data_IF_524861425104
#
_entry.id   IF_524861425104
#
_cell.length_a   1.000
_cell.length_b   1.000
_cell.length_c   1.000
_cell.angle_alpha   90.00
_cell.angle_beta   90.00
_cell.angle_gamma   90.00
#
_symmetry.space_group_name_H-M   'P 1'
#
loop_
_entity.id
_entity.type
_entity.pdbx_description
1 polymer ?
#
# COMPACT_ATOMS: atom_id res chain seq x y z
N UNK A 1 26.36 -7.88 4.65
CA UNK A 1 25.17 -8.15 4.87
C UNK A 1 24.50 -9.01 6.11
N UNK A 2 23.94 -8.35 6.66
CA UNK A 2 23.28 -8.94 7.99
C UNK A 2 22.42 -8.87 8.54
N UNK A 3 21.83 -10.05 8.25
CA UNK A 3 20.55 -10.23 8.61
C UNK A 3 19.61 -10.61 10.01
N UNK A 4 19.06 -9.79 10.95
CA UNK A 4 18.89 -9.66 12.10
C UNK A 4 17.78 -10.85 12.46
N UNK A 5 16.43 -10.66 12.38
CA UNK A 5 15.37 -10.79 12.83
C UNK A 5 14.18 -10.79 11.69
N UNK A 6 12.98 -11.47 11.85
CA UNK A 6 11.89 -11.28 11.10
C UNK A 6 11.48 -10.23 11.26
N UNK A 7 10.44 -9.48 10.40
CA UNK A 7 9.52 -8.72 10.95
C UNK A 7 8.53 -8.34 10.09
N UNK A 8 7.92 -8.82 9.12
CA UNK A 8 6.65 -9.52 8.83
C UNK A 8 7.14 -10.31 7.68
N UNK A 9 5.31 -11.39 7.90
CA UNK A 9 5.28 -12.22 6.56
C UNK A 9 4.57 -11.83 6.02
N UNK A 10 4.76 -11.66 4.72
CA UNK A 10 3.78 -11.22 3.59
C UNK A 10 3.40 -12.30 2.48
N UNK A 11 2.37 -12.16 1.63
CA UNK A 11 2.02 -13.05 0.85
C UNK A 11 3.31 -13.86 -0.23
N UNK A 12 3.94 -12.87 -0.92
CA UNK A 12 4.55 -12.85 -1.58
C UNK A 12 6.84 -13.46 -0.51
N UNK A 13 6.84 -13.86 0.53
CA UNK A 13 7.70 -14.03 0.89
C UNK A 13 7.76 -13.61 2.64
N UNK A 14 8.54 -14.05 3.50
CA UNK A 14 9.22 -13.16 4.41
C UNK A 14 10.01 -11.75 4.60
N UNK A 15 10.25 -10.79 5.37
CA UNK A 15 10.78 -9.44 5.10
C UNK A 15 11.51 -9.95 6.66
N UNK A 16 13.04 -9.47 6.89
CA UNK A 16 14.02 -9.35 7.81
C UNK A 16 14.34 -7.91 7.87
N UNK A 17 14.53 -7.45 9.17
CA UNK A 17 15.71 -6.37 9.75
C UNK A 17 16.86 -6.74 9.14
N UNK A 18 17.77 -5.84 9.25
CA UNK A 18 19.36 -6.45 8.77
C UNK A 18 19.70 -4.86 8.59
N UNK A 19 21.67 -5.13 8.46
CA UNK A 19 22.23 -4.29 8.15
C UNK A 19 23.06 -4.48 7.09
N UNK A 20 23.28 -3.17 6.04
CA UNK A 20 24.16 -3.37 5.03
C UNK A 20 25.03 -2.04 4.68
N UNK A 21 26.09 -1.91 4.81
CA UNK A 21 27.00 -1.05 4.89
C UNK A 21 27.13 0.12 5.61
N UNK A 22 26.52 -0.35 7.04
CA UNK A 22 26.16 0.21 8.49
C UNK A 22 24.82 1.15 8.16
N UNK A 23 23.96 0.87 7.43
CA UNK A 23 22.73 1.09 7.21
C UNK A 23 21.61 0.05 8.01
N UNK A 24 20.71 0.27 8.46
CA UNK A 24 19.28 -0.49 8.31
C UNK A 24 18.44 -0.62 6.99
N UNK A 25 18.39 -2.01 6.96
CA UNK A 25 17.98 -2.42 6.11
C UNK A 25 16.40 -3.16 6.35
N UNK A 26 15.52 -3.33 5.44
CA UNK A 26 14.15 -4.24 5.28
C UNK A 26 15.00 -5.09 4.10
N UNK A 27 14.73 -6.35 4.28
CA UNK A 27 15.35 -7.63 3.46
C UNK A 27 14.01 -8.63 3.26
N UNK A 28 13.49 -8.27 2.23
CA UNK A 28 12.16 -9.40 1.51
C UNK A 28 12.58 -10.51 0.81
N UNK A 29 12.75 -11.38 1.18
CA UNK A 29 12.92 -12.60 0.64
C UNK A 29 11.93 -13.55 0.32
N UNK A 30 12.04 -13.21 -1.07
CA UNK A 30 10.61 -13.76 -2.05
C UNK A 30 10.99 -15.45 -2.08
N UNK A 31 9.70 -15.91 -1.90
CA UNK A 31 9.40 -17.57 -1.93
C UNK A 31 8.89 -17.29 -2.98
N UNK A 32 9.28 -18.21 -4.10
CA UNK A 32 8.46 -18.55 -5.39
C UNK A 32 7.72 -20.14 -5.13
N UNK A 33 8.01 -20.65 -4.20
CA UNK A 33 7.63 -22.01 -3.81
C UNK A 33 8.76 -23.18 -3.89
N UNK A 34 8.38 -24.66 -3.70
CA UNK A 34 8.84 -25.29 -3.64
C UNK A 34 10.25 -25.66 -4.55
N UNK A 35 11.44 -25.91 -3.99
CA UNK A 35 12.81 -26.32 -5.22
C UNK A 35 12.00 -27.75 -5.75
N UNK A 36 11.62 -27.40 -7.40
CA UNK A 36 11.38 -28.73 -8.26
C UNK A 36 10.34 -28.66 -8.99
N UNK A 37 8.93 -27.90 -8.01
CA UNK A 37 7.92 -28.23 -8.99
C UNK A 37 7.70 -26.90 -10.53
N UNK A 38 8.87 -26.04 -10.21
CA UNK A 38 8.84 -25.09 -11.53
C UNK A 38 9.98 -25.54 -12.60
N UNK A 39 9.59 -25.86 -13.73
CA UNK A 39 10.47 -25.97 -14.93
C UNK A 39 11.18 -24.79 -15.08
N UNK A 40 12.94 -25.37 -15.96
CA UNK A 40 13.68 -24.36 -16.18
C UNK A 40 13.30 -23.30 -17.14
N UNK A 41 12.37 -23.49 -17.92
CA UNK A 41 11.79 -21.93 -18.66
C UNK A 41 11.02 -21.25 -17.69
N UNK A 42 10.14 -21.84 -16.65
CA UNK A 42 9.47 -21.16 -15.67
C UNK A 42 10.24 -20.44 -14.61
N UNK A 43 11.48 -21.03 -14.73
CA UNK A 43 12.59 -20.03 -13.39
C UNK A 43 13.04 -19.05 -14.14
N UNK A 44 13.41 -19.28 -15.58
CA UNK A 44 14.19 -18.10 -16.14
C UNK A 44 13.23 -16.99 -16.27
N UNK A 45 11.90 -17.45 -17.15
CA UNK A 45 10.71 -15.96 -16.76
C UNK A 45 10.67 -15.38 -15.38
N UNK A 46 10.53 -16.07 -14.06
CA UNK A 46 10.41 -15.65 -13.15
C UNK A 46 11.65 -14.50 -12.76
N UNK A 47 13.01 -14.85 -12.78
CA UNK A 47 14.11 -14.64 -12.75
C UNK A 47 13.99 -13.22 -14.12
N UNK A 48 13.54 -13.50 -15.18
CA UNK A 48 13.42 -12.32 -16.14
C UNK A 48 12.70 -11.19 -15.76
N UNK A 49 11.42 -11.77 -15.24
CA UNK A 49 10.72 -10.69 -14.65
C UNK A 49 11.04 -9.76 -13.54
N UNK A 50 11.56 -11.05 -12.41
CA UNK A 50 12.38 -9.70 -11.17
C UNK A 50 13.53 -8.73 -11.56
N UNK A 51 14.46 -9.33 -12.40
CA UNK A 51 15.41 -8.37 -13.29
C UNK A 51 14.48 -7.40 -13.58
N UNK A 52 13.45 -7.64 -14.40
CA UNK A 52 12.90 -6.12 -14.66
C UNK A 52 12.35 -5.38 -13.72
N UNK A 53 11.85 -5.63 -12.46
CA UNK A 53 10.91 -4.97 -11.79
C UNK A 53 12.16 -4.22 -10.79
N UNK A 54 13.16 -5.00 -10.25
CA UNK A 54 14.67 -4.50 -9.77
C UNK A 54 15.02 -2.98 -10.83
N UNK A 55 15.28 -3.31 -12.15
CA UNK A 55 15.91 -2.47 -12.83
C UNK A 55 14.65 -1.21 -13.06
N UNK A 56 13.51 -1.16 -12.72
CA UNK A 56 12.58 -0.28 -12.82
C UNK A 56 13.47 0.13 -11.37
N UNK A 57 12.59 -0.38 -10.31
CA UNK A 57 12.72 0.13 -8.86
C UNK A 57 14.15 1.44 -8.44
N UNK A 58 14.97 0.48 -8.81
CA UNK A 58 16.18 0.95 -8.88
C UNK A 58 16.48 2.30 -9.51
N UNK A 59 15.65 2.99 -10.43
CA UNK A 59 15.60 3.94 -11.12
C UNK A 59 14.76 5.16 -10.55
N UNK A 60 13.86 4.36 -8.73
CA UNK A 60 12.96 5.59 -8.63
C UNK A 60 13.65 6.25 -7.28
N UNK A 61 13.52 7.46 -7.19
CA UNK A 61 13.80 8.35 -6.21
C UNK A 61 13.24 9.30 -5.98
N UNK A 62 11.98 9.23 -4.83
CA UNK A 62 11.09 10.01 -4.40
C UNK A 62 10.93 10.20 -2.91
N UNK A 63 10.80 11.54 -2.32
CA UNK A 63 10.53 11.28 -0.55
C UNK A 63 9.30 10.31 -0.60
N UNK A 64 8.34 10.03 -1.25
CA UNK A 64 7.18 9.19 -0.58
C UNK A 64 7.23 7.96 -1.10
N UNK A 65 8.80 7.23 -1.73
CA UNK A 65 8.43 6.21 -2.44
C UNK A 65 10.45 5.36 -1.55
N UNK A 66 10.11 4.05 -1.21
CA UNK A 66 11.24 3.51 -0.68
C UNK A 66 11.86 3.36 -1.29
N UNK A 67 13.42 3.84 -0.84
CA UNK A 67 14.42 3.84 -1.56
C UNK A 67 15.26 2.58 -1.84
N UNK A 68 15.27 2.46 -2.81
CA UNK A 68 16.05 0.63 -3.02
C UNK A 68 17.35 0.37 -2.78
N UNK A 69 17.75 -0.57 -2.34
CA UNK A 69 19.43 -0.70 -1.68
C UNK A 69 19.57 -1.39 -3.04
N UNK A 70 19.61 -2.49 -3.03
CA UNK A 70 19.99 -3.82 -3.80
C UNK A 70 19.04 -4.63 -3.96
N UNK A 71 19.37 -5.82 -4.74
CA UNK A 71 18.47 -6.81 -4.77
C UNK A 71 19.65 -8.32 -5.39
N UNK A 72 19.28 -9.51 -5.25
CA UNK A 72 20.28 -10.46 -5.08
C UNK A 72 19.36 -11.52 -5.73
N UNK A 73 19.74 -12.46 -6.76
CA UNK A 73 19.11 -14.00 -7.44
C UNK A 73 20.34 -14.76 -7.11
N UNK A 74 19.60 -15.26 -5.75
CA UNK A 74 20.53 -16.37 -4.99
C UNK A 74 20.59 -15.85 -3.26
N UNK A 75 20.77 -16.89 -2.86
CA UNK A 75 20.74 -16.86 -1.10
C UNK A 75 22.20 -17.36 -0.54
N UNK A 76 22.55 -18.13 -1.84
CA UNK A 76 23.79 -19.21 -0.97
C UNK A 76 25.31 -18.34 -0.34
N UNK A 77 25.27 -17.23 -0.60
CA UNK A 77 26.34 -16.38 0.56
C UNK A 77 25.49 -15.59 1.75
N UNK A 78 24.35 -16.17 1.72
CA UNK A 78 23.44 -14.62 3.17
C UNK A 78 23.01 -15.56 4.23
N UNK A 79 23.78 -15.26 5.39
CA UNK A 79 23.58 -16.14 6.34
C UNK A 79 22.33 -15.26 7.20
N UNK A 80 21.62 -15.97 7.22
CA UNK A 80 20.05 -15.70 7.48
C UNK A 80 19.49 -16.32 8.58
N UNK A 81 19.17 -15.90 10.11
CA UNK A 81 18.86 -16.56 10.99
C UNK A 81 17.50 -17.20 11.20
N UNK A 82 18.34 -18.11 11.56
CA UNK A 82 17.69 -19.46 11.70
C UNK A 82 16.11 -19.57 12.44
N UNK A 83 14.80 -19.76 12.25
CA UNK A 83 13.75 -19.53 13.13
C UNK A 83 13.79 -20.42 14.70
N UNK A 84 14.39 -21.69 14.12
CA UNK A 84 14.20 -22.01 16.06
C UNK A 84 15.96 -22.78 15.91
N UNK A 85 16.84 -22.45 17.28
CA UNK A 85 18.25 -23.34 17.50
C UNK A 85 18.01 -24.88 18.00
N UNK A 86 16.69 -25.48 17.66
CA UNK A 86 16.65 -26.60 18.51
C UNK A 86 15.68 -27.71 18.12
N UNK A 87 15.21 -27.39 16.41
CA UNK A 87 14.73 -28.65 15.89
C UNK A 87 15.98 -29.01 14.78
N UNK A 88 16.26 -30.18 15.05
CA UNK A 88 17.41 -31.20 14.05
C UNK A 88 17.02 -30.33 12.22
N UNK A 89 17.87 -29.85 11.29
CA UNK A 89 19.11 -30.72 10.31
C UNK A 89 17.78 -30.59 8.81
N UNK A 90 17.87 -29.69 8.87
CA UNK A 90 17.67 -28.89 7.08
C UNK A 90 16.87 -28.27 7.04
N UNK A 91 17.28 -26.23 6.97
CA UNK A 91 16.35 -25.39 6.53
C UNK A 91 17.83 -24.72 5.94
N UNK A 92 18.21 -25.18 5.33
CA UNK A 92 18.83 -23.79 4.06
C UNK A 92 18.03 -23.12 3.20
N UNK A 93 17.76 -21.70 3.38
CA UNK A 93 16.68 -21.10 2.21
C UNK A 93 17.18 -22.37 1.08
N UNK A 94 15.98 -22.53 0.03
CA UNK A 94 16.78 -23.19 -1.05
C UNK A 94 17.91 -22.17 -2.01
N UNK A 95 18.53 -22.61 -2.52
CA UNK A 95 19.93 -21.93 -2.92
C UNK A 95 19.35 -21.17 -4.06
N UNK A 96 18.46 -20.84 -4.04
CA UNK A 96 17.90 -19.76 -5.40
C UNK A 96 16.66 -18.54 -4.91
N UNK A 97 16.64 -18.53 -3.95
CA UNK A 97 16.22 -17.72 -3.19
C UNK A 97 16.52 -15.98 -3.87
N UNK A 98 15.33 -15.30 -4.53
CA UNK A 98 15.40 -14.12 -4.78
C UNK A 98 15.51 -13.15 -3.35
N UNK A 99 15.68 -11.82 -3.16
CA UNK A 99 15.87 -10.89 -2.19
C UNK A 99 16.16 -9.80 -2.86
N UNK A 100 15.30 -8.33 -1.55
CA UNK A 100 15.12 -7.14 -2.30
C UNK A 100 15.17 -6.52 -1.41
N UNK A 101 16.54 -5.62 -1.03
CA UNK A 101 17.04 -4.53 0.19
C UNK A 101 16.76 -3.61 -0.06
N UNK A 102 15.70 -3.03 0.63
CA UNK A 102 15.26 -1.38 0.98
C UNK A 102 15.66 -0.71 2.16
N UNK A 103 15.46 0.32 2.30
CA UNK A 103 15.80 1.48 3.28
C UNK A 103 14.65 0.57 4.66
N UNK A 104 15.11 0.31 5.71
CA UNK A 104 14.37 0.41 7.04
C UNK A 104 13.22 1.56 7.56
N UNK A 105 12.67 1.38 7.82
CA UNK A 105 11.48 2.41 8.17
C UNK A 105 10.66 1.91 9.51
N UNK A 106 11.22 2.81 10.39
CA UNK A 106 11.10 2.40 12.03
C UNK A 106 9.41 2.74 12.48
N UNK A 107 8.44 3.53 11.65
CA UNK A 107 7.23 3.78 11.83
C UNK A 107 6.31 3.06 11.80
N UNK A 108 6.56 1.45 11.44
CA UNK A 108 6.17 0.65 10.78
C UNK A 108 5.27 0.60 9.34
N UNK A 109 4.25 -0.15 9.28
CA UNK A 109 2.98 0.42 8.39
C UNK A 109 1.74 0.97 9.01
N UNK A 110 1.22 2.14 7.83
CA UNK A 110 0.21 2.61 8.06
C UNK A 110 -1.08 1.82 8.52
N UNK A 111 -0.92 0.95 8.51
CA UNK A 111 -2.15 -0.02 8.94
C UNK A 111 -2.59 -0.22 10.43
N UNK A 112 -1.03 -0.58 10.76
CA UNK A 112 -0.78 -0.49 12.48
C UNK A 112 -0.77 1.10 12.95
N UNK A 113 0.15 2.01 12.36
CA UNK A 113 -0.43 3.12 12.89
C UNK A 113 -2.18 3.94 12.99
N UNK A 114 -3.03 3.63 11.87
CA UNK A 114 -4.51 4.25 11.87
C UNK A 114 -4.89 3.14 13.17
N UNK A 115 -4.74 1.76 13.15
CA UNK A 115 -5.05 0.77 14.11
C UNK A 115 -5.00 1.17 15.81
N UNK A 116 -3.70 2.00 16.09
CA UNK A 116 -3.21 2.73 17.56
C UNK A 116 -4.06 3.91 17.17
N UNK A 117 -4.60 4.67 16.24
CA UNK A 117 -5.56 5.50 16.41
C UNK A 117 -6.60 5.37 16.30
N UNK A 118 -7.13 4.37 16.18
CA UNK A 118 -8.73 4.23 16.14
C UNK A 118 -9.74 4.62 17.12
N UNK A 119 -9.39 5.06 18.11
CA UNK A 119 -10.18 5.82 19.56
C UNK A 119 -9.76 7.29 19.17
N UNK A 120 -9.16 7.42 18.96
CA UNK A 120 -8.80 8.89 19.42
C UNK A 120 -9.02 9.75 18.09
N UNK A 121 -8.66 8.97 16.77
CA UNK A 121 -8.40 9.70 15.42
C UNK A 121 -7.37 10.41 15.71
N UNK A 122 -6.95 10.87 13.73
CA UNK A 122 -5.62 11.60 13.51
C UNK A 122 -6.26 13.19 13.53
N UNK A 123 -5.50 13.53 13.57
CA UNK A 123 -6.01 15.50 13.40
C UNK A 123 -5.80 15.58 12.14
N UNK A 124 -6.66 15.94 11.89
CA UNK A 124 -7.15 16.73 9.92
C UNK A 124 -6.02 17.03 9.23
N UNK A 125 -4.90 17.73 9.90
CA UNK A 125 -3.63 18.23 9.43
C UNK A 125 -2.68 17.04 9.11
N UNK A 126 -3.15 16.44 9.95
CA UNK A 126 -1.85 14.74 9.80
C UNK A 126 -2.64 13.74 8.88
N UNK A 127 -3.99 13.80 8.68
CA UNK A 127 -5.09 13.13 7.40
C UNK A 127 -4.82 13.40 6.23
N UNK A 128 -4.39 14.87 6.03
CA UNK A 128 -4.11 15.26 5.06
C UNK A 128 -2.73 15.41 4.08
N UNK A 129 -1.63 15.24 5.57
CA UNK A 129 -0.42 14.91 5.53
C UNK A 129 0.33 13.81 4.63
N UNK A 130 -0.35 12.87 5.10
CA UNK A 130 -0.70 11.28 5.29
C UNK A 130 -0.93 11.30 3.72
N UNK A 131 -1.83 11.99 3.01
CA UNK A 131 -3.20 12.10 2.18
C UNK A 131 -2.23 12.38 0.80
N UNK A 132 -1.30 13.47 0.81
CA UNK A 132 -0.55 14.30 0.38
C UNK A 132 0.79 13.08 -0.26
N UNK A 133 1.54 12.99 1.00
CA UNK A 133 2.68 11.93 1.18
C UNK A 133 2.17 11.03 0.11
N UNK A 134 0.83 10.32 0.21
CA UNK A 134 0.60 8.91 -0.55
C UNK A 134 0.05 9.34 -2.24
N UNK A 135 -0.13 10.68 -2.09
CA UNK A 135 -0.69 10.92 -3.59
C UNK A 135 0.28 11.23 -3.93
N UNK A 136 1.30 11.90 -4.05
CA UNK A 136 2.59 12.12 -4.51
C UNK A 136 3.51 11.03 -4.72
N UNK A 137 3.62 10.46 -4.37
CA UNK A 137 4.17 9.24 -3.98
C UNK A 137 3.64 8.31 -5.79
N UNK A 138 2.52 8.14 -5.51
CA UNK A 138 1.74 7.67 -6.70
C UNK A 138 1.11 8.38 -7.72
N UNK A 139 1.32 9.42 -7.72
CA UNK A 139 1.89 10.37 -8.89
C UNK A 139 3.33 10.51 -9.34
N UNK A 140 4.00 10.54 -8.70
CA UNK A 140 5.44 10.05 -9.55
C UNK A 140 5.58 8.58 -10.03
N UNK A 141 5.05 7.56 -9.45
CA UNK A 141 4.59 6.28 -10.07
C UNK A 141 4.58 6.30 -11.53
N UNK A 142 2.89 7.08 -11.56
CA UNK A 142 2.49 7.09 -12.63
C UNK A 142 3.05 8.40 -13.71
N UNK A 143 4.46 9.31 -13.23
CA UNK A 143 4.87 9.74 -13.99
C UNK A 143 5.73 8.78 -15.13
N UNK A 144 6.47 7.75 -13.81
CA UNK A 144 7.31 6.78 -15.01
C UNK A 144 6.66 5.44 -15.23
N UNK A 145 5.41 5.65 -15.87
CA UNK A 145 4.71 4.63 -16.68
C UNK A 145 4.32 3.15 -15.30
N UNK A 146 4.28 3.51 -14.32
CA UNK A 146 4.56 2.48 -13.17
C UNK A 146 2.99 2.35 -12.58
N UNK A 147 2.33 1.03 -12.50
CA UNK A 147 1.42 1.31 -11.66
C UNK A 147 1.41 0.06 -10.76
N UNK A 148 1.39 0.16 -9.45
CA UNK A 148 1.53 0.03 -8.41
C UNK A 148 0.26 -1.48 -8.05
N UNK A 149 -0.83 -1.31 -8.52
CA UNK A 149 -1.56 -2.69 -8.36
C UNK A 149 -1.78 -2.99 -6.98
N UNK A 150 -1.21 -2.73 -6.18
CA UNK A 150 -1.56 -3.65 -4.57
C UNK A 150 -1.81 -2.24 -3.41
N UNK A 151 -2.51 -1.12 -3.91
CA UNK A 151 -2.73 0.14 -3.23
C UNK A 151 -2.99 -0.21 -2.00
N UNK A 152 -2.47 -0.27 -0.58
CA UNK A 152 -3.45 -0.59 0.38
C UNK A 152 -2.21 -0.09 1.73
N UNK A 153 -2.83 0.03 2.76
CA UNK A 153 -2.51 0.66 4.04
C UNK A 153 -1.48 -0.08 4.54
N UNK A 154 -1.27 -1.55 4.04
CA UNK A 154 -0.40 -2.20 4.43
C UNK A 154 1.13 -2.90 3.83
N UNK A 155 0.60 -1.83 2.68
CA UNK A 155 2.38 -1.59 1.63
C UNK A 155 2.64 0.28 1.90
N UNK A 156 2.11 0.49 2.65
CA UNK A 156 2.36 1.85 3.18
C UNK A 156 3.37 1.95 4.61
N UNK A 157 4.35 2.29 4.35
CA UNK A 157 5.41 2.27 5.53
C UNK A 157 5.41 3.99 5.92
N UNK A 158 5.88 3.99 7.41
CA UNK A 158 5.93 5.24 8.22
C UNK A 158 7.70 5.36 8.68
N UNK A 159 8.47 6.38 7.83
CA UNK A 159 9.70 6.91 8.55
C UNK A 159 9.78 7.48 10.11
N UNK A 160 10.78 7.70 10.45
CA UNK A 160 10.89 8.67 11.81
C UNK A 160 10.33 9.58 11.76
N UNK A 161 10.26 10.48 10.96
CA UNK A 161 9.37 11.76 10.54
C UNK A 161 8.15 11.99 10.82
N UNK A 162 7.73 10.87 10.77
CA UNK A 162 6.20 10.09 10.12
C UNK A 162 6.10 10.53 8.87
N UNK A 163 6.96 10.77 7.76
CA UNK A 163 6.46 11.03 6.35
C UNK A 163 6.23 9.01 5.79
N UNK A 164 4.90 9.72 5.20
CA UNK A 164 4.34 8.38 4.44
C UNK A 164 5.65 7.65 3.32
N UNK A 165 5.72 6.68 3.08
CA UNK A 165 7.04 6.19 1.52
C UNK A 165 5.55 4.68 1.51
N UNK A 166 5.77 4.58 -0.17
CA UNK A 166 4.79 3.81 -0.96
C UNK A 166 6.12 2.20 -0.61
N UNK A 167 5.69 1.16 0.01
CA UNK A 167 6.45 0.50 -0.48
C UNK A 167 6.04 -1.05 -0.86
N UNK A 168 7.00 -2.29 -0.90
CA UNK A 168 6.32 -2.98 -1.83
C UNK A 168 5.44 -3.62 -3.05
N UNK A 169 6.41 -3.24 -4.23
CA UNK A 169 6.42 -3.04 -5.64
C UNK A 169 5.97 -4.79 -6.15
N UNK A 170 6.04 -5.95 -5.08
CA UNK A 170 5.48 -7.33 -5.48
C UNK A 170 5.01 -7.81 -6.64
N UNK A 171 3.85 -6.77 -6.89
CA UNK A 171 2.85 -6.97 -8.14
C UNK A 171 3.12 -5.57 -8.86
N UNK A 172 3.69 -4.58 -8.81
CA UNK A 172 3.92 -3.49 -9.90
C UNK A 172 4.44 -3.72 -11.22
N UNK A 173 3.64 -3.26 -12.31
CA UNK A 173 4.51 -3.60 -13.43
C UNK A 173 4.59 -1.97 -14.15
N UNK A 174 5.05 -1.87 -15.27
CA UNK A 174 5.04 -0.86 -16.53
C UNK A 174 3.59 -1.27 -17.01
N UNK A 175 2.97 0.11 -17.07
CA UNK A 175 1.74 0.18 -18.05
C UNK A 175 1.70 -0.44 -19.21
N UNK A 176 1.25 -1.35 -19.32
CA UNK A 176 1.23 -1.87 -21.04
C UNK A 176 0.50 -0.89 -22.04
N UNK A 177 1.26 -1.16 -23.18
CA UNK A 177 0.51 0.14 -23.86
C UNK A 177 -0.76 -0.62 -24.51
N UNK A 178 -1.79 -1.72 -24.34
CA UNK A 178 -2.51 -2.58 -24.25
C UNK A 178 -3.20 -3.00 -22.57
N UNK A 179 -4.53 -2.70 -22.88
CA UNK A 179 -4.72 -3.19 -21.59
C UNK A 179 -5.56 -4.22 -21.14
N UNK A 180 -4.85 -5.05 -22.38
CA UNK A 180 -5.45 -6.52 -22.32
C UNK A 180 -3.96 -7.62 -21.13
N UNK A 181 -3.09 -6.80 -21.92
CA UNK A 181 -1.85 -7.35 -21.12
C UNK A 181 -1.68 -7.26 -19.16
N UNK A 182 -2.37 -6.41 -18.54
CA UNK A 182 -2.64 -5.87 -17.26
C UNK A 182 -3.48 -7.23 -17.00
N UNK A 183 -3.05 -8.34 -16.88
CA UNK A 183 -3.23 -9.68 -16.51
C UNK A 183 -3.33 -9.75 -14.69
N UNK A 184 -3.92 -10.46 -14.20
CA UNK A 184 -3.92 -10.91 -12.43
C UNK A 184 -4.91 -10.35 -11.71
N UNK A 185 -5.81 -11.24 -11.31
CA UNK A 185 -6.58 -10.55 -9.95
C UNK A 185 -5.66 -10.64 -8.89
N UNK A 186 -4.65 -9.72 -8.68
CA UNK A 186 -3.45 -9.21 -7.77
C UNK A 186 -3.96 -8.03 -6.54
N UNK A 187 -4.11 -8.21 -5.51
CA UNK A 187 -4.55 -7.15 -4.64
C UNK A 187 -4.95 -7.67 -3.12
N UNK A 188 -5.30 -6.54 -2.47
CA UNK A 188 -6.20 -7.27 -1.10
C UNK A 188 -7.89 -6.36 -1.76
N UNK A 189 -8.79 -7.30 -1.70
CA UNK A 189 -9.46 -7.26 -2.25
C UNK A 189 -10.55 -5.83 -1.76
N UNK A 190 -10.83 -5.74 -0.25
CA UNK A 190 -11.28 -4.13 0.03
C UNK A 190 -10.69 -3.12 -0.85
N UNK A 191 -9.48 -3.03 -1.50
CA UNK A 191 -8.97 -1.70 -2.06
C UNK A 191 -8.89 -1.82 -3.40
N UNK A 192 -9.54 -2.93 -4.37
CA UNK A 192 -9.63 -3.19 -5.57
C UNK A 192 -10.41 -2.60 -6.41
N UNK A 193 -9.82 -1.75 -7.11
CA UNK A 193 -11.15 -1.22 -8.57
C UNK A 193 -12.31 -2.57 -8.97
N UNK A 194 -13.41 -1.67 -9.45
CA UNK A 194 -14.63 -2.55 -9.96
C UNK A 194 -13.98 -3.71 -11.49
N UNK A 195 -13.37 -2.57 -11.80
CA UNK A 195 -12.72 -3.34 -13.25
C UNK A 195 -11.84 -4.27 -13.19
N UNK A 196 -10.68 -4.31 -12.60
CA UNK A 196 -9.51 -5.41 -11.65
C UNK A 196 -10.56 -6.71 -10.81
N UNK A 197 -11.60 -6.40 -10.33
CA UNK A 197 -12.78 -7.17 -9.46
C UNK A 197 -13.39 -8.23 -10.62
N UNK A 198 -13.54 -7.68 -11.77
CA UNK A 198 -14.46 -8.18 -12.62
C UNK A 198 -13.93 -8.67 -14.18
N UNK A 199 -12.40 -8.86 -13.60
CA UNK A 199 -11.02 -9.13 -14.79
C UNK A 199 -11.25 -8.46 -15.62
N UNK A 200 -11.30 -7.56 -15.69
CA UNK A 200 -11.82 -6.37 -17.69
C UNK A 200 -10.66 -5.74 -17.20
N UNK A 201 -9.94 -5.53 -18.31
CA UNK A 201 -8.71 -4.82 -19.06
C UNK A 201 -8.80 -3.30 -18.02
N UNK A 202 -7.86 -2.79 -17.23
CA UNK A 202 -7.06 -1.59 -16.49
C UNK A 202 -6.13 -0.78 -16.70
N UNK A 203 -5.76 0.11 -16.04
CA UNK A 203 -4.94 0.89 -16.21
C UNK A 203 -4.46 1.87 -14.76
N UNK A 204 -3.51 2.91 -14.82
CA UNK A 204 -3.25 3.16 -13.61
C UNK A 204 -4.16 4.06 -13.13
N UNK A 205 -5.94 4.11 -13.06
CA UNK A 205 -6.92 4.61 -12.71
C UNK A 205 -7.22 3.43 -11.64
N UNK A 206 -7.04 2.20 -11.81
CA UNK A 206 -7.00 1.20 -10.54
C UNK A 206 -6.49 1.65 -9.55
N UNK A 207 -4.94 2.52 -9.58
CA UNK A 207 -4.59 3.01 -8.03
C UNK A 207 -5.04 4.10 -7.10
N UNK A 208 -5.65 5.04 -8.56
CA UNK A 208 -6.59 6.49 -8.43
C UNK A 208 -7.81 5.54 -7.28
N UNK A 209 -8.45 4.13 -7.76
CA UNK A 209 -9.08 3.86 -7.06
C UNK A 209 -8.94 3.33 -5.33
N UNK A 210 -8.44 2.63 -6.07
CA UNK A 210 -7.47 1.88 -4.08
C UNK A 210 -6.73 3.12 -3.43
N UNK A 211 -6.24 4.29 -3.63
CA UNK A 211 -5.56 5.59 -3.13
C UNK A 211 -7.01 6.13 -2.27
N UNK A 212 -8.33 5.99 -3.21
CA UNK A 212 -9.41 6.70 -2.48
C UNK A 212 -9.75 5.53 -1.25
N UNK A 213 -9.93 4.13 -1.44
CA UNK A 213 -10.39 3.65 -0.25
C UNK A 213 -9.17 3.99 0.64
N UNK A 214 -7.98 4.46 0.42
CA UNK A 214 -7.05 4.30 1.65
C UNK A 214 -7.22 5.87 2.35
N UNK A 215 -7.74 7.00 1.31
CA UNK A 215 -7.58 8.26 1.72
C UNK A 215 -9.12 8.24 2.82
N UNK A 216 -10.53 7.45 2.69
CA UNK A 216 -11.19 6.49 3.76
C UNK A 216 -10.98 6.62 4.96
N UNK A 217 -10.10 5.48 4.94
CA UNK A 217 -9.02 4.29 5.61
C UNK A 217 -8.67 5.41 7.02
N UNK A 218 -7.50 6.32 6.26
CA UNK A 218 -7.06 7.36 7.01
C UNK A 218 -7.85 8.17 7.73
N UNK A 219 -8.60 8.75 7.34
CA UNK A 219 -9.68 9.61 7.91
C UNK A 219 -10.68 8.65 8.88
N UNK A 220 -11.03 7.60 8.88
CA UNK A 220 -11.79 7.15 9.77
C UNK A 220 -11.03 6.27 10.60
N UNK A 221 -9.50 5.88 10.57
CA UNK A 221 -9.08 5.35 11.16
C UNK A 221 -9.55 3.83 11.45
N UNK A 222 -10.67 3.17 10.43
CA UNK A 222 -11.02 2.40 10.61
C UNK A 222 -10.93 0.97 9.35
N UNK A 223 -11.57 -0.36 9.68
CA UNK A 223 -11.81 -1.12 8.44
C UNK A 223 -12.67 -0.97 7.49
N UNK A 224 -12.85 -0.46 6.18
CA UNK A 224 -13.48 -0.21 4.84
C UNK A 224 -15.06 -1.04 5.14
N UNK A 225 -14.51 -2.23 4.98
CA UNK A 225 -15.90 -3.55 5.29
C UNK A 225 -15.62 -4.25 6.51
N UNK A 226 -16.24 -3.91 7.81
CA UNK A 226 -15.52 -4.82 8.80
C UNK A 226 -16.44 -6.01 8.54
N UNK A 227 -18.25 -6.16 8.03
CA UNK A 227 -19.21 -7.27 8.46
C UNK A 227 -19.11 -8.04 7.13
N UNK A 228 -18.24 -7.62 6.43
CA UNK A 228 -18.45 -8.47 4.94
C UNK A 228 -17.24 -9.51 4.62
N UNK A 229 -17.55 -10.58 4.18
CA UNK A 229 -16.64 -11.59 3.63
C UNK A 229 -15.82 -10.99 1.89
N UNK A 230 -14.89 -11.27 1.74
CA UNK A 230 -14.05 -11.03 0.70
C UNK A 230 -14.93 -11.30 -0.69
N UNK A 231 -15.45 -12.07 -1.04
CA UNK A 231 -16.60 -12.37 -1.66
C UNK A 231 -17.49 -11.75 -2.09
N UNK A 232 -18.43 -11.39 -0.71
CA UNK A 232 -19.70 -10.16 -0.65
C UNK A 232 -18.92 -8.95 -1.17
N UNK A 233 -17.66 -8.64 -0.45
CA UNK A 233 -17.11 -7.56 -0.93
C UNK A 233 -16.74 -7.31 -2.54
N UNK A 234 -15.95 -8.33 -3.09
CA UNK A 234 -16.01 -8.26 -4.67
C UNK A 234 -17.30 -7.84 -5.05
N UNK A 235 -18.50 -8.78 -5.12
CA UNK A 235 -19.96 -9.09 -5.92
C UNK A 235 -20.77 -7.49 -5.32
N UNK A 236 -20.50 -6.94 -3.81
CA UNK A 236 -21.39 -5.84 -4.15
C UNK A 236 -20.37 -4.91 -3.99
N UNK A 237 -19.13 -4.18 -4.18
CA UNK A 237 -18.59 -3.84 -4.95
C UNK A 237 -18.40 -2.84 -6.74
N UNK A 238 -18.76 -5.00 -7.45
CA UNK A 238 -19.01 -4.84 -8.66
C UNK A 238 -21.02 -4.96 -9.40
N UNK A 239 -21.36 -5.37 -8.72
CA UNK A 239 -22.71 -5.19 -8.75
C UNK A 239 -23.40 -4.15 -8.02
N UNK A 240 -23.58 -3.35 -6.86
CA UNK A 240 -24.22 -2.80 -6.29
C UNK A 240 -23.67 -1.18 -5.91
N UNK A 241 -22.63 -0.98 -6.85
CA UNK A 241 -21.30 0.24 -6.49
C UNK A 241 -21.16 0.25 -4.97
N UNK A 242 -21.15 -0.66 -4.49
CA UNK A 242 -21.06 -0.53 -2.67
C UNK A 242 -19.68 0.15 -2.81
N UNK A 243 -19.32 1.07 -1.50
CA UNK A 243 -18.42 2.10 -1.56
C UNK A 243 -18.45 2.18 0.44
N UNK A 244 -17.23 2.04 0.91
CA UNK A 244 -17.49 2.63 2.55
C UNK A 244 -18.36 3.91 2.24
N UNK A 245 -19.02 4.00 4.00
CA UNK A 245 -20.16 5.48 4.01
C UNK A 245 -18.91 6.44 4.60
N UNK A 246 -19.32 7.84 3.98
CA UNK A 246 -18.36 8.56 4.39
C UNK A 246 -19.35 8.98 5.58
N UNK A 247 -18.10 9.40 6.59
CA UNK A 247 -19.06 10.28 7.83
C UNK A 247 -19.38 11.76 7.51
N UNK A 248 -20.50 11.79 8.38
CA UNK A 248 -21.05 13.54 7.90
C UNK A 248 -20.47 14.32 8.55
N UNK A 249 -19.74 14.16 9.71
CA UNK A 249 -18.24 15.18 9.72
C UNK A 249 -17.20 15.46 8.82
N UNK A 250 -17.12 14.37 7.60
CA UNK A 250 -16.09 14.84 6.50
C UNK A 250 -16.42 15.98 5.71
N UNK A 251 -15.15 16.67 5.75
CA UNK A 251 -15.37 17.92 5.19
C UNK A 251 -15.59 17.66 3.56
N UNK A 252 -16.54 18.66 3.19
CA UNK A 252 -17.22 18.35 1.79
C UNK A 252 -15.73 18.52 0.69
N UNK A 253 -14.46 18.76 0.76
CA UNK A 253 -13.11 18.91 -0.16
C UNK A 253 -13.15 17.51 0.04
N UNK A 254 -12.91 16.73 1.67
CA UNK A 254 -11.88 15.65 1.26
C UNK A 254 -13.35 14.70 0.99
N UNK A 255 -14.05 14.83 0.76
CA UNK A 255 -15.17 13.84 0.72
C UNK A 255 -15.71 13.83 -1.00
N UNK A 256 -15.28 14.81 -1.38
CA UNK A 256 -15.38 14.96 -2.77
C UNK A 256 -14.45 14.60 -3.61
N UNK A 257 -13.32 14.46 -2.68
CA UNK A 257 -11.89 14.21 -3.10
C UNK A 257 -12.41 12.36 -3.29
N UNK A 258 -12.71 11.79 -2.03
CA UNK A 258 -12.74 10.04 -1.97
C UNK A 258 -13.70 9.76 -3.21
N UNK A 259 -14.99 10.43 -3.42
CA UNK A 259 -15.92 10.26 -4.64
C UNK A 259 -15.41 10.10 -5.66
N UNK A 260 -14.44 11.04 -6.17
CA UNK A 260 -13.90 11.60 -7.30
C UNK A 260 -12.86 10.11 -7.66
N UNK A 261 -12.38 9.92 -6.93
CA UNK A 261 -11.47 8.58 -6.75
C UNK A 261 -11.73 7.07 -6.83
N UNK A 262 -13.02 7.11 -6.20
CA UNK A 262 -13.41 5.70 -6.47
C UNK A 262 -14.70 5.37 -7.48
N UNK A 263 -14.82 6.60 -8.40
CA UNK A 263 -15.85 6.10 -9.24
C UNK A 263 -15.99 4.72 -9.51
N UNK A 264 -17.12 4.21 -10.26
CA UNK A 264 -17.29 2.85 -10.45
C UNK A 264 -16.46 3.35 -11.92
N UNK A 265 -16.83 4.16 -13.15
CA UNK A 265 -15.95 4.53 -14.39
C UNK A 265 -14.63 5.10 -13.89
N UNK A 266 -14.04 4.07 -14.84
CA UNK A 266 -12.16 4.62 -14.29
C UNK A 266 -11.77 5.89 -14.67
N UNK A 267 -12.33 6.12 -16.37
CA UNK A 267 -12.15 7.17 -17.36
C UNK A 267 -12.89 8.47 -16.26
N UNK A 268 -13.79 8.71 -15.36
CA UNK A 268 -14.16 9.78 -14.96
C UNK A 268 -12.96 10.06 -13.31
N UNK A 269 -12.17 9.08 -13.04
CA UNK A 269 -11.38 9.23 -11.92
C UNK A 269 -10.45 10.04 -11.90
N UNK A 270 -10.04 11.14 -11.34
CA UNK A 270 -9.02 12.15 -11.66
C UNK A 270 -7.20 11.24 -11.67
N UNK A 271 -6.40 12.39 -12.45
CA UNK A 271 -5.12 11.27 -12.26
C UNK A 271 -4.45 11.84 -11.07
N UNK A 272 -3.62 11.38 -10.94
CA UNK A 272 -2.70 11.25 -9.05
C UNK A 272 -2.43 12.61 -9.42
N UNK A 273 -2.10 13.59 -9.99
CA UNK A 273 -1.63 14.87 -9.92
C UNK A 273 -2.55 16.10 -9.57
N UNK A 274 -3.69 15.65 -9.96
CA UNK A 274 -4.79 16.47 -9.76
C UNK A 274 -5.65 16.33 -8.76
N UNK A 275 -5.08 14.90 -8.17
CA UNK A 275 -5.51 14.51 -6.65
C UNK A 275 -4.86 14.85 -5.73
N UNK A 276 -3.48 15.79 -6.04
CA UNK A 276 -2.45 16.36 -5.61
C UNK A 276 -3.11 17.16 -5.05
N UNK A 277 -3.43 18.50 -6.42
CA UNK A 277 -3.86 19.45 -6.85
C UNK A 277 -5.22 19.82 -5.55
N UNK A 278 -5.85 18.90 -5.65
CA UNK A 278 -7.50 19.23 -5.08
C UNK A 278 -6.73 19.04 -3.52
N UNK A 279 -6.12 17.92 -3.38
CA UNK A 279 -5.74 17.92 -1.32
C UNK A 279 -5.13 19.05 -1.06
N UNK A 280 -3.76 19.64 -1.52
CA UNK A 280 -2.94 21.14 -1.67
C UNK A 280 -3.93 22.14 -1.53
N UNK A 281 -5.03 22.13 -2.04
CA UNK A 281 -6.33 23.41 -1.82
C UNK A 281 -7.04 23.27 -0.45
N UNK A 282 -6.69 21.48 -0.11
CA UNK A 282 -7.96 21.65 1.23
C UNK A 282 -7.49 22.67 2.59
N UNK A 283 -8.27 23.76 3.59
CA UNK A 283 -7.94 24.52 4.38
C UNK A 283 -7.67 23.65 4.98
N UNK A 284 -6.98 23.02 6.24
CA UNK A 284 -6.53 22.18 6.91
C UNK A 284 -6.73 23.35 8.54
N UNK A 285 -6.72 24.49 8.39
CA UNK A 285 -7.42 25.22 9.24
C UNK A 285 -8.62 25.27 10.12
N UNK A 286 -9.34 24.51 8.92
CA UNK A 286 -10.76 24.57 9.54
C UNK A 286 -11.57 23.64 9.87
N UNK A 287 -10.55 22.47 9.63
CA UNK A 287 -11.04 20.72 9.63
C UNK A 287 -10.81 20.47 11.45
N UNK A 288 -11.98 20.34 12.19
CA UNK A 288 -12.05 19.41 13.03
C UNK A 288 -11.95 17.79 12.20
N UNK A 289 -10.74 17.71 12.69
CA UNK A 289 -10.69 16.07 12.41
C UNK A 289 -11.89 14.58 12.60
N UNK A 290 -11.63 13.36 12.60
CA UNK A 290 -12.73 12.74 12.36
C UNK A 290 -13.56 12.70 13.99
N UNK A 291 -14.46 13.09 14.01
CA UNK A 291 -15.01 13.21 15.66
C UNK A 291 -15.08 11.28 16.47
N UNK A 292 -14.86 11.02 17.17
CA UNK A 292 -15.21 9.23 17.39
C UNK A 292 -16.78 9.38 18.23
N UNK A 293 -17.10 8.15 17.76
CA UNK A 293 -18.27 7.63 18.15
C UNK A 293 -18.69 7.71 19.44
N UNK A 294 -17.85 7.88 20.39
CA UNK A 294 -17.87 7.91 22.11
C UNK A 294 -18.46 9.24 21.97
N UNK A 295 -18.26 10.48 21.39
CA UNK A 295 -18.18 11.82 21.21
C UNK A 295 -20.04 12.89 20.72
N UNK A 296 -20.75 11.32 20.19
CA UNK A 296 -21.81 11.90 19.42
C UNK A 296 -22.93 11.77 20.37
N UNK A 297 -23.06 11.41 21.53
CA UNK A 297 -23.89 11.47 22.87
C UNK A 297 -23.48 12.58 24.18
N UNK A 298 -23.90 13.96 23.34
CA UNK A 298 -24.37 14.88 24.22
C UNK A 298 -25.11 15.86 23.54
N UNK A 299 -26.14 15.87 23.87
CA UNK A 299 -27.41 17.14 23.88
C UNK A 299 -26.59 18.34 24.48
N UNK A 300 -25.71 19.24 23.41
CA UNK A 300 -24.69 20.58 24.39
C UNK A 300 -25.40 21.59 23.78
N UNK A 301 -26.95 21.92 24.47
CA UNK A 301 -27.41 23.25 24.50
C UNK A 301 -26.64 24.61 24.96
N UNK A 302 -25.32 24.03 25.99
CA UNK A 302 -24.62 24.76 26.00
C UNK A 302 -22.72 24.69 26.12
N UNK A 303 -22.51 24.75 24.77
CA UNK A 303 -21.33 25.12 24.28
C UNK A 303 -21.10 25.78 23.47
N UNK A 304 -20.06 26.88 22.76
CA UNK A 304 -19.89 27.61 22.16
C UNK A 304 -19.55 26.99 20.69
N UNK A 305 -20.45 27.43 19.98
CA UNK A 305 -20.63 27.15 18.49
C UNK A 305 -19.07 26.97 18.08
N UNK A 306 -18.97 26.00 17.17
CA UNK A 306 -17.67 25.53 16.64
C UNK A 306 -18.47 25.61 15.15
N UNK A 307 -18.15 26.19 14.21
CA UNK A 307 -18.34 26.62 12.88
C UNK A 307 -19.77 27.45 12.30
N UNK A 308 -19.22 27.91 11.51
CA UNK A 308 -18.77 27.62 10.28
C UNK A 308 -17.22 28.99 10.05
#
# INVERSE_FOLDING_TARGET
MDIRYVIAHGTYGTVYRGTYDNQDVAVKLLDWGEDGMNTGAQNAALRASFRQEVAVWHKLDHPNVTKFVGASMGTSNLKIPSKNPSIDGHNSLPSRACCVVVEYLPGGTLKQFLIRNRRKKLAFKVVVQLALDLSRGLSYLHSKKIVHRDVKTENMLIDANRTLKIADFGVARVEAQNPGDMTGETGTLGYMAPEVLDGKPYNRRCDVYSFGICLWEIYCCDMPYPDLSFADVSSKVVRQNLRPEIPRCCPSGLASIMRKCWDANADKRPEMDEVVRMLEAIDTSKGGGMIPDDQTSGCFCFATARGP
#
